data_IF_989030851308
#
_entry.id   IF_989030851308
#
_cell.length_a   1.000
_cell.length_b   1.000
_cell.length_c   1.000
_cell.angle_alpha   90.00
_cell.angle_beta   90.00
_cell.angle_gamma   90.00
#
_symmetry.space_group_name_H-M   'P 1'
#
loop_
_entity.id
_entity.type
_entity.pdbx_description
1 polymer ?
#
# COMPACT_ATOMS: atom_id res chain seq x y z
N UNK A 1 3.04 1.44 8.56
CA UNK A 1 1.80 0.36 9.51
C UNK A 1 2.70 -0.78 9.07
N UNK A 2 2.68 -1.75 7.92
CA UNK A 2 3.17 -3.07 7.90
C UNK A 2 4.75 -3.91 8.79
N UNK A 3 5.55 -2.53 8.51
CA UNK A 3 6.77 -2.92 9.45
C UNK A 3 6.19 -2.65 11.21
N UNK A 4 5.50 -1.82 11.50
CA UNK A 4 5.02 -1.29 12.85
C UNK A 4 4.20 -2.65 13.73
N UNK A 5 3.64 -3.14 12.80
CA UNK A 5 2.84 -4.40 13.21
C UNK A 5 3.46 -5.81 13.54
N UNK A 6 4.62 -5.30 12.51
CA UNK A 6 5.62 -7.30 12.31
C UNK A 6 6.20 -7.54 13.72
N UNK A 7 5.95 -8.65 13.43
CA UNK A 7 6.46 -9.84 14.85
C UNK A 7 5.56 -9.80 15.85
N UNK A 8 4.20 -9.65 15.82
CA UNK A 8 3.15 -10.16 16.50
C UNK A 8 2.75 -11.33 16.15
N UNK A 9 2.64 -11.89 17.92
CA UNK A 9 2.96 -13.63 17.62
C UNK A 9 1.77 -14.13 17.60
N UNK A 10 0.41 -13.44 17.04
CA UNK A 10 -0.81 -13.95 16.36
C UNK A 10 -0.99 -13.53 14.75
N UNK A 11 0.15 -12.82 14.39
CA UNK A 11 0.08 -12.39 12.81
C UNK A 11 0.93 -13.49 12.27
N UNK A 12 0.88 -13.79 11.56
CA UNK A 12 1.77 -14.69 10.37
C UNK A 12 2.34 -13.92 9.31
N UNK A 13 3.50 -13.01 8.76
CA UNK A 13 3.68 -12.23 7.85
C UNK A 13 4.90 -13.21 7.03
N UNK A 14 4.17 -13.38 5.61
CA UNK A 14 4.48 -13.84 4.62
C UNK A 14 5.70 -13.40 3.79
N UNK A 15 7.14 -13.80 3.67
CA UNK A 15 8.14 -13.10 3.41
C UNK A 15 7.68 -12.74 1.55
N UNK A 16 6.85 -12.91 0.99
CA UNK A 16 6.19 -12.35 -0.47
C UNK A 16 4.70 -11.92 -0.23
N UNK A 17 4.41 -10.69 -1.65
CA UNK A 17 3.68 -9.77 -2.19
C UNK A 17 3.29 -10.55 -2.98
N UNK A 18 1.37 -10.87 -3.02
CA UNK A 18 0.87 -11.04 -3.70
C UNK A 18 0.42 -9.34 -4.87
N UNK A 19 0.53 -9.57 -6.11
CA UNK A 19 -0.18 -7.99 -6.72
C UNK A 19 -1.14 -8.12 -7.47
N UNK A 20 -2.43 -7.79 -6.48
CA UNK A 20 -4.00 -7.69 -6.88
C UNK A 20 -4.17 -6.99 -7.68
N UNK A 21 -3.91 -5.23 -7.77
CA UNK A 21 -4.26 -4.18 -8.29
C UNK A 21 -2.90 -4.22 -9.85
N UNK A 22 -1.92 -4.22 -9.64
CA UNK A 22 -0.83 -4.22 -10.95
C UNK A 22 -0.75 -5.06 -11.97
N UNK A 23 -1.44 -6.39 -11.76
CA UNK A 23 -0.92 -7.08 -12.68
C UNK A 23 -2.51 -7.69 -13.43
N UNK A 24 -2.60 -8.46 -14.86
CA UNK A 24 -3.54 -9.28 -15.37
C UNK A 24 -3.63 -10.38 -14.56
N UNK A 25 -4.49 -10.65 -14.84
CA UNK A 25 -5.90 -10.30 -14.73
C UNK A 25 -6.23 -9.45 -13.28
N UNK A 26 -6.48 -8.51 -13.33
CA UNK A 26 -7.08 -7.31 -12.45
C UNK A 26 -7.87 -8.36 -11.01
N UNK A 27 -6.77 -8.16 -9.68
CA UNK A 27 -7.93 -8.54 -8.59
C UNK A 27 -7.41 -9.91 -8.50
N UNK A 28 -6.78 -10.72 -9.42
CA UNK A 28 -6.52 -11.91 -8.70
C UNK A 28 -5.35 -12.40 -7.82
N UNK A 29 -5.57 -12.96 -7.22
CA UNK A 29 -6.41 -14.43 -6.72
C UNK A 29 -7.38 -14.01 -6.25
N UNK A 30 -7.82 -12.85 -5.77
CA UNK A 30 -9.25 -12.37 -5.21
C UNK A 30 -10.44 -12.32 -5.98
N UNK A 31 -10.07 -12.47 -7.47
CA UNK A 31 -11.01 -12.18 -7.88
C UNK A 31 -11.01 -13.63 -8.29
N UNK A 32 -12.59 -14.38 -8.50
CA UNK A 32 -13.33 -15.81 -9.26
C UNK A 32 -12.41 -15.69 -10.87
N UNK A 33 -11.46 -16.25 -11.47
CA UNK A 33 -10.72 -16.55 -12.59
C UNK A 33 -11.65 -18.17 -12.94
N UNK A 34 -12.02 -18.31 -13.98
CA UNK A 34 -12.16 -19.44 -14.81
C UNK A 34 -11.11 -19.78 -15.17
N UNK A 35 -10.13 -20.62 -14.91
CA UNK A 35 -8.43 -21.04 -15.35
C UNK A 35 -8.70 -22.80 -15.03
N UNK A 36 -7.76 -23.15 -15.68
CA UNK A 36 -6.88 -24.60 -15.40
C UNK A 36 -6.28 -24.38 -13.72
N UNK A 37 -6.08 -25.64 -13.55
CA UNK A 37 -5.41 -25.59 -11.80
C UNK A 37 -3.79 -25.05 -12.43
N UNK A 38 -3.46 -25.61 -13.66
CA UNK A 38 -2.00 -25.26 -14.19
C UNK A 38 -1.80 -23.87 -14.19
N UNK A 39 -2.88 -23.46 -15.06
CA UNK A 39 -3.21 -21.86 -15.49
C UNK A 39 -2.91 -20.79 -13.92
N UNK A 40 -4.49 -21.23 -13.40
CA UNK A 40 -4.24 -20.87 -11.93
C UNK A 40 -2.60 -20.34 -11.25
N UNK A 41 -1.85 -21.85 -11.36
CA UNK A 41 -0.61 -21.66 -10.74
C UNK A 41 0.54 -20.86 -11.36
N UNK A 42 0.87 -21.05 -12.81
CA UNK A 42 0.97 -20.06 -13.09
C UNK A 42 1.05 -18.39 -13.19
N UNK A 43 -0.09 -18.27 -12.92
CA UNK A 43 -0.56 -17.04 -13.14
C UNK A 43 -0.12 -16.40 -11.51
N UNK A 44 -0.27 -17.13 -10.53
CA UNK A 44 -0.25 -16.68 -9.31
C UNK A 44 1.39 -16.91 -9.11
N UNK A 45 2.34 -17.54 -9.31
CA UNK A 45 3.80 -17.53 -9.44
C UNK A 45 4.66 -16.39 -10.02
N UNK A 46 3.79 -15.85 -11.28
CA UNK A 46 4.20 -14.74 -11.90
C UNK A 46 3.88 -13.53 -11.11
N UNK A 47 2.41 -13.47 -10.36
CA UNK A 47 1.92 -12.17 -9.99
C UNK A 47 2.40 -12.18 -8.38
N UNK A 48 3.23 -13.19 -7.38
CA UNK A 48 3.61 -12.84 -6.36
C UNK A 48 5.28 -12.72 -6.65
N UNK A 49 5.99 -11.67 -5.66
CA UNK A 49 6.96 -11.36 -5.86
C UNK A 49 7.60 -11.50 -4.49
N UNK A 50 9.08 -11.99 -4.72
CA UNK A 50 10.00 -11.76 -3.05
C UNK A 50 11.09 -10.80 -3.56
N UNK A 51 11.78 -10.53 -2.22
CA UNK A 51 13.01 -10.32 -2.55
C UNK A 51 14.33 -11.29 -2.34
N UNK A 52 15.12 -11.03 -3.52
CA UNK A 52 16.19 -12.36 -3.87
C UNK A 52 17.34 -11.28 -3.02
N UNK A 53 18.60 -11.71 -2.94
CA UNK A 53 19.91 -11.77 -2.64
C UNK A 53 20.17 -10.43 -1.22
N UNK A 54 18.87 -11.04 -0.82
CA UNK A 54 18.88 -9.48 0.92
C UNK A 54 19.49 -10.47 1.89
N UNK A 55 20.67 -9.55 2.63
CA UNK A 55 20.94 -9.53 3.95
C UNK A 55 20.51 -8.78 4.88
N UNK A 56 20.33 -8.68 6.37
CA UNK A 56 20.03 -8.18 7.47
C UNK A 56 20.79 -6.54 6.80
N UNK A 57 21.47 -6.58 6.41
CA UNK A 57 22.40 -4.96 6.36
C UNK A 57 21.71 -4.44 4.72
N UNK A 58 21.32 -5.23 3.95
CA UNK A 58 20.62 -4.50 2.25
C UNK A 58 19.59 -3.53 2.90
N UNK A 59 19.98 -2.71 2.32
CA UNK A 59 19.12 -0.99 2.18
C UNK A 59 18.07 -1.13 1.26
N UNK A 60 16.68 -0.58 1.66
CA UNK A 60 15.85 -0.34 1.18
C UNK A 60 15.76 -0.10 -0.23
N UNK A 61 17.42 0.74 -0.76
CA UNK A 61 16.88 1.42 -2.07
C UNK A 61 18.19 -0.28 -3.16
N UNK A 62 18.41 -0.98 -2.38
CA UNK A 62 19.21 -2.26 -2.71
C UNK A 62 18.75 -3.66 -2.89
N UNK A 63 17.12 -3.58 -2.86
CA UNK A 63 16.31 -4.83 -2.45
C UNK A 63 16.08 -5.19 -4.05
N UNK A 64 16.44 -5.95 -4.46
CA UNK A 64 15.95 -6.83 -5.71
C UNK A 64 15.13 -7.79 -5.55
N UNK A 65 13.94 -7.31 -6.29
CA UNK A 65 12.59 -8.20 -6.14
C UNK A 65 12.18 -8.88 -7.28
N UNK A 66 12.21 -10.41 -7.28
CA UNK A 66 11.38 -11.13 -8.77
C UNK A 66 10.63 -11.69 -8.37
N UNK A 67 9.57 -12.24 -9.40
CA UNK A 67 8.59 -12.89 -9.44
C UNK A 67 8.84 -14.29 -9.01
N UNK A 68 8.25 -15.08 -8.52
CA UNK A 68 8.53 -16.59 -7.90
C UNK A 68 8.70 -16.81 -9.33
N UNK A 69 8.16 -17.20 -10.46
CA UNK A 69 8.28 -17.87 -11.70
C UNK A 69 9.47 -17.59 -12.46
N UNK A 70 10.40 -16.10 -12.56
CA UNK A 70 11.67 -16.02 -12.52
C UNK A 70 12.84 -16.92 -11.96
N UNK A 71 12.30 -16.89 -10.33
CA UNK A 71 13.14 -17.61 -9.84
C UNK A 71 13.38 -19.17 -9.77
N UNK A 72 12.16 -19.54 -11.07
CA UNK A 72 12.59 -21.19 -11.18
C UNK A 72 12.00 -21.86 -10.23
N UNK A 73 10.82 -21.27 -9.23
CA UNK A 73 9.90 -21.90 -8.16
C UNK A 73 9.18 -22.53 -9.02
N UNK A 74 9.07 -23.79 -9.29
CA UNK A 74 8.27 -24.46 -9.82
C UNK A 74 7.14 -24.53 -9.17
N UNK A 75 5.56 -24.96 -9.41
CA UNK A 75 4.94 -25.65 -8.69
C UNK A 75 5.07 -26.82 -7.93
N UNK A 76 6.11 -27.17 -7.42
CA UNK A 76 5.83 -28.91 -6.86
C UNK A 76 4.55 -29.34 -6.80
N UNK A 77 3.93 -30.02 -7.53
CA UNK A 77 3.01 -30.75 -8.09
C UNK A 77 2.99 -31.92 -7.00
N UNK A 78 3.19 -31.96 -5.59
CA UNK A 78 2.71 -32.76 -5.02
C UNK A 78 1.36 -32.85 -5.06
N UNK A 79 0.54 -33.56 -5.83
CA UNK A 79 -0.66 -33.82 -5.62
C UNK A 79 -1.56 -32.89 -5.43
N UNK A 80 -1.91 -31.88 -5.72
CA UNK A 80 -3.22 -31.18 -5.70
C UNK A 80 -3.68 -32.33 -7.05
N UNK A 81 -4.12 -33.61 -6.61
CA UNK A 81 -4.59 -34.78 -6.89
C UNK A 81 -6.12 -34.07 -7.84
N UNK A 82 -6.37 -34.13 -9.17
CA UNK A 82 -7.38 -34.15 -9.84
C UNK A 82 -8.44 -34.50 -9.54
N UNK A 83 -8.85 -34.69 -8.09
CA UNK A 83 -9.93 -35.24 -7.58
C UNK A 83 -10.17 -34.72 -5.94
N UNK A 84 -9.19 -33.86 -5.76
CA UNK A 84 -8.96 -32.83 -4.70
C UNK A 84 -10.25 -31.98 -4.82
N UNK A 85 -11.41 -32.52 -5.18
CA UNK A 85 -12.64 -31.24 -5.50
C UNK A 85 -12.21 -30.38 -4.30
N UNK A 86 -12.27 -28.86 -5.00
CA UNK A 86 -12.35 -27.73 -3.81
C UNK A 86 -13.33 -28.25 -2.92
N UNK A 87 -12.70 -28.16 -1.34
CA UNK A 87 -13.39 -28.70 -0.37
C UNK A 87 -14.91 -27.49 -0.47
N UNK A 88 -16.19 -28.08 -0.51
CA UNK A 88 -17.12 -26.83 -0.83
C UNK A 88 -17.07 -25.99 0.09
N UNK A 89 -17.17 -24.66 -0.48
CA UNK A 89 -16.40 -23.51 0.26
C UNK A 89 -14.81 -22.80 0.22
N UNK A 90 -13.69 -23.65 -0.11
CA UNK A 90 -12.51 -23.06 0.14
C UNK A 90 -12.42 -21.86 -1.10
N UNK A 91 -12.14 -20.65 -0.52
CA UNK A 91 -11.97 -20.03 -1.23
C UNK A 91 -10.94 -19.86 -2.51
N UNK A 92 -10.60 -18.05 -3.66
CA UNK A 92 -9.31 -18.46 -4.49
C UNK A 92 -8.19 -17.90 -3.93
N UNK A 93 -8.28 -16.91 -2.56
CA UNK A 93 -7.20 -16.59 -1.66
C UNK A 93 -6.67 -17.93 -1.10
N UNK A 94 -7.44 -18.90 -0.59
CA UNK A 94 -7.34 -19.27 0.31
C UNK A 94 -6.29 -20.56 -0.27
N UNK A 95 -6.46 -21.23 -1.78
CA UNK A 95 -6.20 -21.52 -2.53
C UNK A 95 -4.62 -21.03 -3.07
N UNK A 96 -4.12 -19.48 -3.11
CA UNK A 96 -3.80 -19.19 -3.31
C UNK A 96 -2.54 -19.07 -2.15
N UNK A 97 -3.27 -19.20 -1.59
CA UNK A 97 -2.11 -19.07 0.12
C UNK A 97 -1.54 -20.63 0.56
N UNK A 98 -2.28 -21.67 0.07
CA UNK A 98 -2.00 -23.28 0.15
C UNK A 98 -0.62 -23.20 -1.28
N UNK A 99 -0.99 -22.88 -2.36
CA UNK A 99 -0.13 -23.26 -3.27
C UNK A 99 1.50 -22.57 -2.76
N UNK A 100 1.21 -21.26 -2.40
CA UNK A 100 2.28 -20.36 -2.02
C UNK A 100 3.37 -20.56 -1.00
N UNK A 101 2.29 -21.74 0.09
CA UNK A 101 3.13 -22.05 1.20
C UNK A 101 3.76 -23.69 0.83
N UNK A 102 3.13 -23.93 0.05
CA UNK A 102 3.65 -25.63 -0.55
C UNK A 102 5.09 -25.51 -1.60
N UNK A 103 5.15 -24.56 -2.49
CA UNK A 103 6.26 -23.74 -3.25
C UNK A 103 7.23 -23.42 -2.50
N UNK A 104 6.67 -22.61 -1.80
CA UNK A 104 8.08 -21.79 -1.14
C UNK A 104 8.20 -22.56 0.37
N UNK A 105 7.81 -23.65 0.62
CA UNK A 105 8.41 -24.97 1.65
C UNK A 105 7.77 -24.28 3.00
N UNK A 106 6.87 -23.62 2.82
CA UNK A 106 6.63 -22.53 4.23
C UNK A 106 5.93 -23.16 5.17
N UNK A 107 6.15 -23.48 6.16
CA UNK A 107 5.66 -23.72 6.91
C UNK A 107 4.08 -22.89 7.88
N UNK A 108 3.22 -22.54 8.25
CA UNK A 108 2.25 -22.04 8.53
C UNK A 108 2.31 -22.38 9.96
N UNK A 109 2.38 -21.34 10.93
CA UNK A 109 2.57 -22.61 12.44
C UNK A 109 0.69 -21.85 12.36
N UNK A 110 0.20 -23.31 13.16
CA UNK A 110 -1.25 -23.26 13.56
C UNK A 110 -2.29 -22.48 14.43
N UNK A 111 -1.01 -21.52 15.16
CA UNK A 111 -1.41 -20.90 16.25
C UNK A 111 -1.49 -19.39 16.14
N UNK A 112 -1.31 -19.01 15.13
CA UNK A 112 -1.67 -17.48 14.26
C UNK A 112 -3.16 -17.22 14.02
N UNK A 113 -3.63 -15.76 14.64
CA UNK A 113 -4.99 -15.90 14.28
C UNK A 113 -5.06 -15.11 12.97
N UNK A 114 -4.29 -14.50 12.44
CA UNK A 114 -4.20 -13.50 11.08
C UNK A 114 -2.91 -14.11 10.53
N UNK A 115 -3.02 -13.97 8.68
CA UNK A 115 -2.40 -14.14 7.97
C UNK A 115 -2.67 -12.36 7.06
N UNK A 116 -1.61 -12.18 7.54
CA UNK A 116 -0.90 -10.40 6.37
C UNK A 116 -0.36 -10.22 5.41
N UNK A 117 -1.73 -9.84 4.33
CA UNK A 117 -1.44 -9.87 2.97
C UNK A 117 -1.17 -8.41 3.04
N UNK A 118 -0.31 -7.43 2.00
CA UNK A 118 -0.26 -6.22 1.67
C UNK A 118 0.23 -5.88 0.05
N UNK A 119 -0.71 -5.41 -0.32
CA UNK A 119 -1.05 -4.37 -1.35
C UNK A 119 -0.77 -3.10 -1.43
N UNK A 120 -0.64 -2.26 -2.57
CA UNK A 120 -0.29 -0.74 -2.42
C UNK A 120 -1.50 -0.30 -3.09
N UNK A 121 -2.25 -0.77 -4.10
CA UNK A 121 -3.42 -0.26 -4.52
C UNK A 121 -4.64 -1.41 -4.32
N UNK A 122 -4.92 -1.96 -3.85
CA UNK A 122 -6.21 -3.06 -3.71
C UNK A 122 -7.37 -2.21 -3.22
N UNK A 123 -6.98 -1.17 -2.68
CA UNK A 123 -8.35 -0.17 -2.26
C UNK A 123 -9.24 0.04 -3.83
N UNK A 124 -8.45 0.17 -4.79
CA UNK A 124 -8.65 0.90 -5.56
C UNK A 124 -10.39 0.04 -6.32
N UNK A 125 -9.63 -1.61 -5.91
CA UNK A 125 -10.41 -2.79 -6.43
C UNK A 125 -11.89 -2.43 -5.93
N UNK A 126 -12.33 -2.21 -5.23
CA UNK A 126 -13.60 -1.93 -4.47
C UNK A 126 -13.53 -3.14 -2.85
N UNK A 127 -14.42 -2.30 -1.71
CA UNK A 127 -14.80 -3.41 -0.75
C UNK A 127 -15.17 -5.06 -1.24
N UNK A 128 -16.14 -4.67 -2.01
CA UNK A 128 -16.89 -5.56 -2.51
C UNK A 128 -16.11 -7.20 -3.26
N UNK A 129 -15.18 -6.91 -3.50
CA UNK A 129 -14.48 -8.42 -4.04
C UNK A 129 -13.72 -8.79 -2.41
N UNK A 130 -13.11 -8.00 -1.35
CA UNK A 130 -12.66 -8.37 -0.34
C UNK A 130 -13.99 -8.74 0.68
N UNK A 131 -14.76 -8.62 0.78
CA UNK A 131 -16.20 -8.98 1.50
C UNK A 131 -16.71 -10.37 1.86
N UNK A 132 -16.30 -11.19 0.39
CA UNK A 132 -16.83 -12.46 0.35
C UNK A 132 -16.03 -13.53 1.01
N UNK A 133 -14.57 -12.81 1.78
CA UNK A 133 -13.12 -13.45 2.64
C UNK A 133 -14.01 -12.86 4.19
N UNK A 134 -12.93 -14.09 5.23
CA UNK A 134 -12.89 -13.50 6.38
C UNK A 134 -11.85 -12.66 6.49
N UNK A 135 -11.89 -11.52 5.91
CA UNK A 135 -10.55 -10.61 6.10
C UNK A 135 -10.76 -9.30 7.43
N UNK A 136 -10.04 -8.97 7.46
CA UNK A 136 -9.49 -6.96 7.63
C UNK A 136 -9.10 -6.19 6.96
N UNK A 137 -9.35 -5.45 6.51
CA UNK A 137 -8.44 -4.66 5.34
C UNK A 137 -7.96 -2.97 6.37
N UNK A 138 -6.51 -2.90 6.66
CA UNK A 138 -5.94 -1.75 7.02
C UNK A 138 -5.26 -0.87 5.92
N UNK A 139 -5.92 0.41 5.81
CA UNK A 139 -5.60 1.10 5.07
C UNK A 139 -4.49 2.26 5.85
N UNK A 140 -3.74 2.69 5.42
CA UNK A 140 -3.05 3.57 5.70
C UNK A 140 -3.09 4.95 4.87
N UNK A 141 -3.86 6.02 5.82
CA UNK A 141 -3.81 7.07 4.69
C UNK A 141 -2.71 8.67 5.31
N UNK A 142 -2.17 9.46 4.74
CA UNK A 142 -1.52 9.99 4.82
C UNK A 142 -1.76 11.54 4.14
N UNK A 143 -1.44 12.40 4.67
CA UNK A 143 -1.69 14.02 4.04
C UNK A 143 -1.33 14.24 2.37
N UNK A 144 -2.40 14.22 1.22
CA UNK A 144 -1.93 14.23 0.10
C UNK A 144 -1.08 15.10 0.06
N UNK A 145 -0.22 16.17 0.08
CA UNK A 145 0.93 17.05 -0.10
C UNK A 145 2.15 16.00 0.56
N UNK A 146 2.31 15.68 1.67
CA UNK A 146 2.96 14.54 1.73
C UNK A 146 3.47 13.45 0.97
N UNK A 147 1.99 12.53 0.47
CA UNK A 147 2.28 11.63 -0.26
C UNK A 147 2.84 11.88 -1.74
N UNK A 148 2.31 13.24 -2.21
CA UNK A 148 3.13 14.04 -3.00
C UNK A 148 4.63 14.21 -2.87
N UNK A 149 4.65 14.47 -1.93
CA UNK A 149 6.11 14.81 -1.77
C UNK A 149 7.08 13.32 -1.39
N UNK A 150 6.74 12.77 -1.45
CA UNK A 150 6.95 10.94 -0.86
C UNK A 150 7.34 10.81 -2.45
N UNK A 151 6.43 10.40 -3.44
CA UNK A 151 6.48 10.33 -4.89
C UNK A 151 7.25 11.25 -5.19
N UNK A 152 7.32 12.35 -5.09
CA UNK A 152 8.71 13.11 -5.87
C UNK A 152 10.17 12.89 -5.48
N UNK A 153 10.39 12.35 -4.21
CA UNK A 153 11.47 11.75 -3.66
C UNK A 153 11.80 10.81 -4.33
N UNK A 154 10.91 9.67 -4.40
CA UNK A 154 11.22 8.33 -5.03
C UNK A 154 11.41 8.55 -6.03
N UNK A 155 10.87 9.14 -7.21
CA UNK A 155 11.18 9.46 -8.77
C UNK A 155 12.53 10.26 -8.91
N UNK A 156 12.88 10.89 -7.98
CA UNK A 156 14.30 11.65 -8.21
C UNK A 156 15.34 10.82 -7.75
N UNK A 157 15.08 9.58 -6.34
CA UNK A 157 15.87 8.89 -6.17
C UNK A 157 16.30 7.82 -7.09
N UNK A 158 15.03 7.01 -8.34
CA UNK A 158 15.89 6.85 -9.18
C UNK A 158 16.16 7.71 -10.34
N UNK A 159 15.98 8.82 -10.54
CA UNK A 159 16.70 9.68 -11.63
C UNK A 159 18.15 9.61 -10.99
N UNK A 160 18.43 10.15 -10.16
CA UNK A 160 19.53 10.93 -9.37
C UNK A 160 20.53 10.09 -8.41
N UNK A 161 19.31 9.33 -7.55
CA UNK A 161 20.31 8.40 -6.15
C UNK A 161 20.21 9.71 -4.90
N UNK A 162 21.12 10.95 -5.36
CA UNK A 162 21.65 11.58 -4.64
C UNK A 162 21.20 13.25 -5.16
N UNK A 163 20.18 14.16 -4.70
CA UNK A 163 20.10 15.40 -5.00
C UNK A 163 19.33 16.52 -4.13
N UNK A 164 19.10 17.43 -3.68
CA UNK A 164 18.43 18.65 -3.17
C UNK A 164 16.67 17.93 -3.98
N UNK A 165 16.05 17.91 -3.21
CA UNK A 165 14.57 17.55 -3.94
C UNK A 165 13.97 18.96 -4.32
N UNK A 166 14.37 20.25 -3.82
CA UNK A 166 13.87 21.34 -3.94
C UNK A 166 14.69 21.55 -5.63
N UNK A 167 15.42 21.60 -5.58
CA UNK A 167 16.72 21.90 -7.24
C UNK A 167 15.56 21.61 -8.31
N UNK A 168 14.74 20.29 -8.46
CA UNK A 168 14.23 20.07 -9.61
C UNK A 168 12.55 20.42 -9.12
N UNK A 169 11.76 20.60 -10.62
CA UNK A 169 10.45 20.76 -10.39
C UNK A 169 9.59 20.00 -10.64
N UNK A 170 8.53 19.32 -10.40
CA UNK A 170 7.69 18.32 -11.47
C UNK A 170 7.06 19.47 -12.60
N UNK A 171 6.50 18.88 -13.53
CA UNK A 171 5.70 19.50 -14.13
C UNK A 171 4.11 19.71 -13.80
N UNK A 172 3.49 20.77 -14.23
CA UNK A 172 1.76 20.93 -13.70
C UNK A 172 0.70 19.39 -13.84
N UNK A 173 1.21 18.81 -14.87
CA UNK A 173 0.31 17.84 -15.51
C UNK A 173 0.71 16.43 -14.59
N UNK A 174 2.02 16.52 -14.21
CA UNK A 174 2.50 15.10 -13.03
C UNK A 174 1.85 15.74 -11.29
N UNK A 175 2.17 17.29 -11.11
CA UNK A 175 1.14 17.12 -9.75
C UNK A 175 -0.14 17.07 -9.89
N UNK A 176 -0.58 17.07 -10.95
CA UNK A 176 -2.45 17.12 -11.07
C UNK A 176 -2.66 16.00 -10.66
N UNK A 177 -1.89 15.13 -11.91
CA UNK A 177 -2.12 13.44 -11.54
C UNK A 177 -2.12 12.84 -10.27
N UNK A 178 -0.42 12.85 -9.84
CA UNK A 178 -0.49 12.37 -8.37
C UNK A 178 -1.14 13.23 -6.95
N UNK A 179 -1.36 14.42 -7.19
CA UNK A 179 -2.30 14.96 -6.44
C UNK A 179 -3.94 13.89 -6.55
N UNK A 180 -4.45 14.02 -7.65
CA UNK A 180 -5.81 13.23 -7.79
C UNK A 180 -6.02 11.83 -7.11
N UNK A 181 -4.45 11.16 -7.40
CA UNK A 181 -4.48 9.83 -6.52
C UNK A 181 -4.54 9.88 -5.55
N UNK A 182 -3.49 10.57 -4.43
CA UNK A 182 -3.51 11.06 -3.10
C UNK A 182 -4.90 11.04 -2.99
N UNK A 183 -5.62 12.41 -3.41
CA UNK A 183 -7.15 12.18 -2.66
C UNK A 183 -7.62 11.09 -2.72
N UNK A 184 -7.64 10.09 -4.23
CA UNK A 184 -8.62 9.44 -4.23
C UNK A 184 -8.27 8.85 -3.42
N UNK A 185 -7.03 8.23 -2.99
CA UNK A 185 -6.90 7.10 -1.53
C UNK A 185 -7.83 7.90 -0.29
N UNK A 186 -7.56 9.00 -0.27
CA UNK A 186 -8.75 9.47 0.66
C UNK A 186 -9.94 9.56 0.67
N UNK A 187 -10.92 9.39 -0.52
CA UNK A 187 -12.24 9.18 -0.61
C UNK A 187 -13.04 8.35 -0.60
N UNK A 188 -11.75 7.17 -1.07
CA UNK A 188 -12.25 5.46 -1.18
C UNK A 188 -12.24 4.91 0.46
N UNK A 189 -10.56 5.57 1.35
CA UNK A 189 -10.86 4.92 2.58
C UNK A 189 -11.92 5.70 3.55
N UNK A 190 -12.14 6.96 3.14
CA UNK A 190 -13.79 7.86 4.19
C UNK A 190 -14.64 6.86 3.54
N UNK A 191 -15.21 6.55 2.47
CA UNK A 191 -16.31 5.85 1.87
C UNK A 191 -16.39 4.68 2.34
N UNK A 192 -15.61 3.78 2.33
CA UNK A 192 -15.44 2.20 2.82
C UNK A 192 -15.42 2.13 4.71
N UNK A 193 -14.85 3.13 5.01
CA UNK A 193 -15.54 3.55 6.84
C UNK A 193 -16.70 4.22 7.15
N UNK A 194 -17.18 4.73 6.09
CA UNK A 194 -18.59 5.14 6.33
C UNK A 194 -19.76 3.65 5.96
N UNK A 195 -18.97 2.73 5.35
CA UNK A 195 -20.01 1.52 5.31
C UNK A 195 -20.12 0.90 6.92
N UNK A 196 -19.15 1.58 7.39
CA UNK A 196 -18.70 0.19 8.90
C UNK A 196 -18.03 -1.20 8.20
N UNK A 197 -17.69 -1.58 7.02
CA UNK A 197 -17.31 -2.80 6.45
C UNK A 197 -15.97 -3.20 7.07
N UNK A 198 -15.61 -3.84 7.10
CA UNK A 198 -14.29 -4.78 7.03
C UNK A 198 -12.91 -4.18 6.81
N UNK A 199 -13.19 -2.41 6.73
CA UNK A 199 -12.34 -1.34 6.45
C UNK A 199 -11.76 -0.83 7.71
N UNK A 200 -10.19 -0.43 7.99
CA UNK A 200 -10.32 0.52 9.21
C UNK A 200 -8.90 1.53 8.59
N UNK A 201 -9.25 2.77 8.65
CA UNK A 201 -8.43 3.77 8.30
C UNK A 201 -7.49 4.14 8.93
N UNK A 202 -6.09 4.26 8.64
CA UNK A 202 -5.45 4.34 9.64
C UNK A 202 -4.33 5.99 9.05
N UNK A 203 -4.43 7.07 9.81
CA UNK A 203 -3.65 8.20 9.51
C UNK A 203 -2.08 8.27 9.69
N UNK A 204 -1.63 8.08 9.26
CA UNK A 204 -0.18 8.15 8.95
C UNK A 204 0.86 9.42 10.05
N UNK A 205 0.28 10.55 10.13
CA UNK A 205 0.55 11.54 10.88
C UNK A 205 0.12 11.37 12.75
N UNK A 206 -1.21 10.34 12.35
CA UNK A 206 -1.05 10.06 14.05
C UNK A 206 -0.01 8.51 14.23
N UNK A 207 0.31 7.63 13.65
CA UNK A 207 1.17 6.91 13.55
C UNK A 207 2.67 7.16 13.94
N UNK A 208 2.73 8.31 13.57
CA UNK A 208 4.45 8.99 13.54
C UNK A 208 4.37 10.11 14.40
N UNK A 209 3.58 10.75 15.01
CA UNK A 209 3.30 11.59 15.85
C UNK A 209 2.77 11.47 17.68
N UNK A 210 2.33 12.35 17.92
CA UNK A 210 2.50 12.50 19.11
C UNK A 210 1.02 11.34 20.03
N UNK A 211 0.21 10.83 19.06
CA UNK A 211 -0.72 9.97 18.88
C UNK A 211 -0.53 8.67 18.66
N UNK A 212 0.51 7.97 18.51
CA UNK A 212 1.40 6.35 18.13
C UNK A 212 0.13 5.30 18.70
N UNK A 213 0.30 5.86 20.20
CA UNK A 213 0.16 4.74 21.44
C UNK A 213 -1.25 4.21 21.13
N UNK A 214 -2.55 5.77 21.26
CA UNK A 214 -3.53 5.37 20.95
C UNK A 214 -4.18 4.79 19.62
N UNK A 215 -3.22 4.93 18.93
CA UNK A 215 -3.62 4.96 17.61
C UNK A 215 -3.54 3.22 17.03
N UNK A 216 -2.39 3.02 17.35
CA UNK A 216 -1.88 1.42 17.41
C UNK A 216 -2.80 0.72 18.85
N UNK A 217 -3.14 1.53 19.68
CA UNK A 217 -4.07 0.69 20.44
C UNK A 217 -5.50 0.35 20.19
N UNK A 218 -6.08 1.58 19.48
CA UNK A 218 -7.58 1.49 18.95
C UNK A 218 -7.48 0.19 17.86
N UNK A 219 -6.51 0.15 16.76
CA UNK A 219 -5.91 -0.36 15.39
C UNK A 219 -6.13 -1.80 16.20
N UNK A 220 -5.28 -2.69 17.11
CA UNK A 220 -5.20 -3.86 17.87
C UNK A 220 -6.67 -4.30 18.44
N UNK A 221 -7.50 -3.03 18.97
CA UNK A 221 -9.25 -3.34 19.49
C UNK A 221 -9.54 -3.56 17.71
N UNK A 222 -9.72 -2.96 16.80
CA UNK A 222 -10.00 -3.55 15.79
C UNK A 222 -9.59 -4.70 15.38
N UNK A 223 -8.17 -5.37 15.13
CA UNK A 223 -7.61 -6.46 14.92
C UNK A 223 -8.02 -7.75 16.03
N UNK A 224 -8.76 -7.21 16.90
CA UNK A 224 -9.00 -8.36 18.36
C UNK A 224 -7.83 -9.07 18.61
N UNK A 225 -6.62 -8.18 18.87
CA UNK A 225 -5.53 -8.45 19.21
C UNK A 225 -4.64 -7.88 20.12
N UNK A 226 -3.67 -8.48 21.26
CA UNK A 226 -3.30 -8.07 22.61
C UNK A 226 -2.20 -6.69 21.80
N UNK A 227 -2.70 -5.65 22.73
CA UNK A 227 -1.70 -4.18 22.66
C UNK A 227 -0.38 -4.69 22.83
N UNK A 228 0.65 -4.69 22.07
CA UNK A 228 2.12 -4.95 22.63
C UNK A 228 2.98 -3.53 22.48
N UNK A 229 3.79 -3.29 22.98
CA UNK A 229 4.60 -2.33 23.62
C UNK A 229 5.55 -1.98 22.20
N UNK A 230 6.14 -2.75 21.79
CA UNK A 230 7.14 -2.55 20.51
C UNK A 230 6.30 -1.86 19.44
N UNK A 231 4.91 -1.80 19.05
CA UNK A 231 3.95 -1.16 18.38
C UNK A 231 4.48 0.56 18.31
N UNK A 232 5.27 0.36 19.42
CA UNK A 232 5.33 2.21 19.70
C UNK A 232 6.88 2.58 18.86
N UNK A 233 7.67 1.93 18.68
CA UNK A 233 9.46 1.32 17.70
C UNK A 233 8.94 1.54 16.41
N UNK A 234 9.87 2.21 15.36
CA UNK A 234 10.20 1.63 14.18
C UNK A 234 11.33 0.57 14.15
N UNK A 235 11.84 0.09 14.77
CA UNK A 235 12.80 -0.93 14.86
C UNK A 235 12.30 -2.26 15.32
N UNK A 236 12.35 -3.09 13.67
CA UNK A 236 12.15 -4.28 13.62
C UNK A 236 13.26 -4.89 14.01
N UNK A 237 13.39 -6.16 14.42
CA UNK A 237 14.04 -6.92 13.85
C UNK A 237 13.89 -8.46 13.06
N UNK A 238 14.73 -8.32 11.95
CA UNK A 238 14.57 -9.31 10.76
C UNK A 238 15.14 -10.63 11.22
N UNK A 239 14.48 -11.50 11.55
CA UNK A 239 15.29 -13.00 11.35
C UNK A 239 16.32 -12.89 10.48
N UNK A 240 17.34 -13.45 11.14
CA UNK A 240 18.63 -13.98 10.01
C UNK A 240 18.51 -14.55 9.23
N UNK A 241 18.94 -14.89 7.93
CA UNK A 241 18.73 -15.99 7.01
C UNK A 241 17.38 -16.26 6.47
N UNK A 242 16.47 -15.48 7.20
CA UNK A 242 14.73 -15.82 6.44
C UNK A 242 14.30 -14.78 5.39
N UNK A 243 13.88 -14.88 4.53
CA UNK A 243 13.40 -14.38 3.67
C UNK A 243 12.16 -13.21 4.41
N UNK A 244 12.36 -12.11 3.87
CA UNK A 244 11.38 -11.00 4.63
C UNK A 244 10.65 -10.54 3.64
N UNK A 245 9.46 -9.69 3.81
CA UNK A 245 8.85 -8.93 2.97
C UNK A 245 9.47 -8.19 2.32
N UNK A 246 9.43 -7.05 1.30
CA UNK A 246 10.28 -6.05 0.69
C UNK A 246 10.08 -4.52 1.99
N UNK A 247 8.91 -5.02 2.24
CA UNK A 247 8.63 -3.42 3.08
C UNK A 247 9.46 -3.71 4.52
N UNK A 248 10.18 -4.24 4.67
CA UNK A 248 10.73 -4.65 6.46
C UNK A 248 11.93 -3.96 5.87
N UNK A 249 12.50 -4.43 4.54
CA UNK A 249 14.04 -3.23 4.87
C UNK A 249 13.76 -1.65 4.80
N UNK A 250 14.10 -1.43 5.79
CA UNK A 250 14.00 0.16 6.42
C UNK A 250 14.50 1.27 5.52
N UNK A 251 13.58 2.53 4.93
CA UNK A 251 14.84 3.08 4.19
C UNK A 251 13.88 4.35 3.68
N UNK A 252 14.07 5.64 4.04
CA UNK A 252 13.54 6.97 3.55
C UNK A 252 13.93 7.24 2.08
N UNK A 253 12.84 7.92 0.61
CA UNK A 253 13.77 8.31 -0.11
C UNK A 253 14.22 9.41 0.19
N UNK A 254 13.96 10.11 1.34
CA UNK A 254 14.37 11.67 1.67
C UNK A 254 15.75 11.71 1.65
N UNK A 255 16.11 10.97 2.74
CA UNK A 255 17.09 10.89 3.29
C UNK A 255 18.20 10.15 2.64
N UNK A 256 18.07 9.31 1.26
CA UNK A 256 19.12 8.85 0.49
C UNK A 256 19.10 9.78 -0.15
N UNK A 257 18.46 10.30 -0.88
CA UNK A 257 18.12 12.08 -1.91
C UNK A 257 18.84 13.29 -1.10
N UNK A 258 18.67 13.21 -0.38
CA UNK A 258 19.02 14.31 0.61
C UNK A 258 20.50 14.32 1.10
N UNK A 259 21.43 12.98 1.06
CA UNK A 259 22.44 12.76 1.74
C UNK A 259 22.29 12.98 3.31
N UNK A 260 21.36 12.27 3.69
CA UNK A 260 21.08 12.00 5.23
C UNK A 260 20.89 13.49 5.97
N UNK A 261 20.76 14.60 5.37
CA UNK A 261 20.52 15.76 5.64
C UNK A 261 19.23 15.78 6.23
N UNK A 262 18.25 15.15 5.43
CA UNK A 262 16.43 15.23 5.58
C UNK A 262 16.10 14.01 6.43
N UNK A 263 15.22 13.62 7.18
CA UNK A 263 14.80 12.37 7.63
C UNK A 263 13.50 12.59 8.37
N UNK A 264 13.20 13.19 7.75
CA UNK A 264 11.41 13.92 8.39
C UNK A 264 10.05 13.18 7.34
N UNK A 265 9.20 12.30 7.92
CA UNK A 265 8.61 11.57 7.53
C UNK A 265 6.98 12.35 7.45
N UNK A 266 7.06 13.04 8.51
CA UNK A 266 5.55 13.95 8.90
C UNK A 266 6.06 15.64 8.39
N UNK A 267 5.30 15.76 7.04
CA UNK A 267 5.87 17.23 6.57
C UNK A 267 6.61 17.27 5.81
N UNK A 268 7.15 16.41 5.24
CA UNK A 268 8.05 16.08 4.12
C UNK A 268 7.61 17.26 2.93
N UNK A 269 6.59 17.67 2.74
CA UNK A 269 6.00 18.50 2.23
C UNK A 269 7.16 20.10 1.99
N UNK A 270 6.99 19.99 3.27
CA UNK A 270 8.12 21.27 3.71
C UNK A 270 9.75 21.49 3.19
N UNK A 271 10.11 19.93 3.04
CA UNK A 271 11.53 19.75 2.38
C UNK A 271 11.72 19.40 1.01
N UNK A 272 10.91 18.63 0.33
CA UNK A 272 10.39 17.96 -0.92
C UNK A 272 9.98 19.14 -2.03
N UNK A 273 9.13 19.65 -1.56
CA UNK A 273 7.93 20.91 -2.23
C UNK A 273 8.74 22.18 -2.49
N UNK A 274 8.93 22.69 -3.78
CA UNK A 274 9.43 24.05 -3.79
C UNK A 274 7.89 24.76 -3.44
N UNK A 275 7.92 26.40 -3.29
CA UNK A 275 7.16 27.59 -3.10
C UNK A 275 6.17 26.91 -4.62
N UNK A 276 6.26 27.56 -5.60
CA UNK A 276 5.92 27.59 -6.70
C UNK A 276 4.65 26.02 -7.08
N UNK A 277 5.19 24.82 -6.47
CA UNK A 277 4.76 23.50 -6.39
C UNK A 277 3.69 23.66 -5.27
N UNK A 278 3.91 23.91 -4.60
CA UNK A 278 2.73 24.32 -2.70
C UNK A 278 2.31 24.99 -3.70
N UNK A 279 2.37 26.23 -4.01
CA UNK A 279 1.30 27.13 -4.66
C UNK A 279 0.56 26.62 -5.33
N UNK A 280 0.74 26.03 -6.51
CA UNK A 280 -0.41 25.15 -7.01
C UNK A 280 -0.94 24.30 -6.82
N UNK A 281 -0.48 23.17 -5.96
CA UNK A 281 -1.20 22.36 -5.30
C UNK A 281 -2.46 22.89 -4.61
N UNK A 282 -1.92 24.12 -3.62
CA UNK A 282 -2.87 24.60 -2.75
C UNK A 282 -3.94 25.83 -3.30
N UNK A 283 -4.42 25.37 -4.33
CA UNK A 283 -5.10 26.03 -5.41
C UNK A 283 -6.15 25.11 -6.14
N UNK A 284 -5.59 23.67 -5.45
CA UNK A 284 -6.62 22.56 -5.91
C UNK A 284 -6.90 21.52 -4.87
N UNK A 285 -6.78 21.92 -3.57
CA UNK A 285 -7.12 21.25 -2.68
C UNK A 285 -7.47 22.21 -1.11
N UNK A 286 -8.72 21.74 -0.67
CA UNK A 286 -8.92 22.35 0.55
C UNK A 286 -7.97 22.25 1.88
N UNK A 287 -6.65 22.60 2.06
CA UNK A 287 -6.17 21.80 2.70
C UNK A 287 -6.46 22.22 4.44
N UNK A 288 -7.01 23.03 4.57
CA UNK A 288 -8.03 23.56 6.30
C UNK A 288 -8.77 21.73 6.56
N UNK A 289 -9.72 21.77 5.24
CA UNK A 289 -10.38 20.20 5.91
C UNK A 289 -9.32 19.14 6.18
N UNK A 290 -8.29 19.01 5.03
CA UNK A 290 -7.11 17.96 5.54
C UNK A 290 -6.63 18.23 6.98
N UNK A 291 -6.15 19.05 7.39
CA UNK A 291 -5.45 19.65 8.40
C UNK A 291 -6.14 19.56 9.52
N UNK A 292 -7.70 19.68 9.79
CA UNK A 292 -8.64 19.35 10.51
C UNK A 292 -8.83 18.08 10.74
N UNK A 293 -8.16 16.54 9.56
CA UNK A 293 -7.86 15.31 10.27
C UNK A 293 -6.54 15.50 10.94
N UNK A 294 -5.76 15.55 10.18
CA UNK A 294 -3.98 15.33 10.45
C UNK A 294 -3.53 15.89 11.35
N UNK A 295 -4.19 17.25 12.01
CA UNK A 295 -3.71 17.77 13.23
C UNK A 295 -4.81 17.78 14.29
N UNK A 296 -5.85 16.71 14.27
CA UNK A 296 -6.46 16.66 15.03
C UNK A 296 -6.44 14.86 16.24
N UNK A 297 -6.59 14.72 16.82
CA UNK A 297 -7.22 13.49 18.17
C UNK A 297 -7.49 12.27 17.55
N UNK A 298 -7.21 11.21 17.72
CA UNK A 298 -7.53 10.45 17.33
C UNK A 298 -8.98 9.94 17.17
N UNK A 299 -9.60 10.22 18.48
CA UNK A 299 -11.30 9.96 18.43
C UNK A 299 -11.87 11.13 17.65
N UNK A 300 -11.86 12.54 17.68
CA UNK A 300 -11.86 13.14 16.51
C UNK A 300 -12.10 12.51 15.14
N UNK A 301 -10.74 12.18 14.65
CA UNK A 301 -10.57 11.69 13.34
C UNK A 301 -11.57 10.54 13.10
N UNK A 302 -11.50 9.35 14.30
CA UNK A 302 -12.55 7.90 13.48
C UNK A 302 -14.06 8.77 13.82
N UNK A 303 -14.09 9.83 14.80
CA UNK A 303 -15.81 10.26 14.89
C UNK A 303 -16.19 10.80 13.39
N UNK A 304 -15.13 11.41 12.35
CA UNK A 304 -15.65 12.41 11.63
C UNK A 304 -15.43 12.37 10.13
N UNK A 305 -14.24 10.67 10.10
CA UNK A 305 -14.06 10.94 8.72
C UNK A 305 -14.67 10.44 7.80
N UNK A 306 -15.47 9.57 8.39
CA UNK A 306 -16.46 8.74 7.24
C UNK A 306 -17.64 9.53 6.39
N UNK A 307 -17.40 11.13 6.70
CA UNK A 307 -18.04 12.38 5.73
C UNK A 307 -17.50 12.60 5.07
N UNK A 308 -16.09 12.74 5.01
CA UNK A 308 -15.22 13.32 4.34
C UNK A 308 -15.50 12.75 3.11
N UNK A 309 -15.75 11.23 1.96
CA UNK A 309 -16.18 11.70 0.84
C UNK A 309 -16.97 12.25 0.02
N UNK A 310 -18.38 12.42 1.47
CA UNK A 310 -19.55 13.66 0.66
C UNK A 310 -19.04 15.01 0.52
N UNK A 311 -17.84 15.23 0.92
CA UNK A 311 -17.32 16.80 1.48
C UNK A 311 -15.91 16.84 0.17
N UNK A 312 -16.30 17.78 -0.99
CA UNK A 312 -15.60 18.16 -1.60
C UNK A 312 -14.42 18.64 -0.81
N UNK A 313 -13.19 18.27 -1.18
CA UNK A 313 -11.81 18.56 -0.77
C UNK A 313 -10.85 19.16 -1.54
N UNK A 314 -11.17 19.01 -2.71
CA UNK A 314 -10.38 19.38 -4.22
C UNK A 314 -11.17 20.54 -5.13
N UNK A 315 -10.39 21.47 -5.62
CA UNK A 315 -10.69 22.13 -6.79
C UNK A 315 -10.00 21.61 -7.51
N UNK A 316 -10.93 22.10 -9.32
CA UNK A 316 -10.33 21.55 -10.36
C UNK A 316 -9.46 20.38 -10.26
N UNK A 317 -9.93 19.00 -9.73
CA UNK A 317 -9.96 17.89 -9.91
C UNK A 317 -11.21 17.42 -10.51
N UNK A 318 -11.53 17.11 -11.46
CA UNK A 318 -13.04 16.69 -11.90
C UNK A 318 -13.21 15.51 -12.48
N UNK A 319 -11.52 14.89 -12.32
CA UNK A 319 -11.36 13.04 -12.53
C UNK A 319 -11.75 12.48 -11.28
N UNK A 320 -11.80 13.19 -10.21
CA UNK A 320 -12.25 12.40 -9.32
C UNK A 320 -13.75 12.06 -8.71
N UNK A 321 -14.77 12.74 -9.24
CA UNK A 321 -15.98 12.88 -9.20
C UNK A 321 -16.36 11.44 -9.96
N UNK A 322 -16.06 11.70 -11.56
CA UNK A 322 -16.03 10.52 -12.33
C UNK A 322 -15.22 8.98 -11.90
N UNK A 323 -14.18 9.17 -11.40
CA UNK A 323 -13.69 7.86 -10.37
C UNK A 323 -14.27 7.43 -9.14
N UNK A 324 -14.52 8.47 -8.30
CA UNK A 324 -15.79 8.27 -6.91
C UNK A 324 -16.82 7.90 -7.52
N UNK A 325 -17.30 7.85 -8.57
CA UNK A 325 -18.49 7.72 -9.81
C UNK A 325 -18.32 5.86 -9.91
N UNK A 326 -17.51 5.77 -10.39
CA UNK A 326 -16.84 4.32 -11.24
C UNK A 326 -16.92 3.61 -9.69
N UNK A 327 -15.88 4.07 -8.88
CA UNK A 327 -15.98 2.88 -7.65
C UNK A 327 -17.06 2.67 -6.93
N UNK A 328 -18.21 4.03 -6.59
CA UNK A 328 -19.22 3.33 -5.88
C UNK A 328 -20.33 2.53 -6.64
N UNK A 329 -20.10 2.79 -8.58
CA UNK A 329 -20.93 1.77 -8.93
C UNK A 329 -20.71 0.46 -9.48
N UNK A 330 -19.05 0.19 -8.93
CA UNK A 330 -18.78 -1.30 -9.20
C UNK A 330 -17.51 -1.08 -10.55
N UNK A 331 -17.50 -0.27 -11.18
CA UNK A 331 -16.73 -0.07 -12.67
C UNK A 331 -15.21 0.18 -12.60
N UNK A 332 -14.41 -0.91 -11.64
CA UNK A 332 -13.15 -0.71 -10.70
C UNK A 332 -12.09 -1.05 -11.74
N UNK A 333 -12.40 -2.13 -12.95
CA UNK A 333 -11.11 -2.18 -14.31
C UNK A 333 -11.01 -0.63 -15.06
N UNK A 334 -12.42 0.16 -15.59
CA UNK A 334 -12.03 1.36 -15.53
C UNK A 334 -11.59 2.52 -15.23
N UNK A 335 -12.14 2.46 -13.86
CA UNK A 335 -11.34 3.03 -12.94
C UNK A 335 -9.98 3.01 -13.15
N UNK A 336 -9.50 1.40 -12.63
CA UNK A 336 -7.80 1.11 -12.43
C UNK A 336 -7.40 1.28 -13.45
N UNK A 337 -7.85 1.55 -14.48
CA UNK A 337 -7.26 1.63 -16.04
C UNK A 337 -6.67 2.86 -15.98
N UNK A 338 -7.55 3.78 -16.07
CA UNK A 338 -7.15 5.23 -15.92
C UNK A 338 -6.63 5.56 -14.71
N UNK A 339 -6.80 5.28 -13.81
CA UNK A 339 -5.95 5.82 -12.26
C UNK A 339 -4.18 5.08 -12.46
N UNK A 340 -4.14 4.11 -13.54
CA UNK A 340 -2.62 3.63 -13.44
C UNK A 340 -2.17 4.39 -14.46
N UNK A 341 -3.11 5.28 -15.99
CA UNK A 341 -2.52 6.03 -16.60
C UNK A 341 -1.86 7.17 -15.73
N UNK A 342 -1.96 7.22 -14.38
CA UNK A 342 -1.69 8.56 -13.39
C UNK A 342 -0.01 8.28 -13.33
N UNK A 343 -0.02 7.05 -13.07
CA UNK A 343 1.08 6.59 -11.70
C UNK A 343 2.46 7.41 -12.87
N UNK A 344 3.27 7.68 -12.47
CA UNK A 344 4.89 7.89 -12.44
C UNK A 344 5.64 6.72 -11.71
N UNK A 345 6.29 6.27 -12.47
CA UNK A 345 7.35 5.46 -11.63
C UNK A 345 8.87 5.38 -12.22
N UNK A 346 9.60 4.44 -12.47
CA UNK A 346 10.95 4.10 -12.27
C UNK A 346 11.21 4.47 -14.02
N UNK A 347 9.96 3.69 -14.75
CA UNK A 347 10.28 3.89 -16.72
C UNK A 347 10.06 4.82 -16.74
N UNK A 348 9.36 5.84 -15.84
CA UNK A 348 8.69 7.07 -16.79
C UNK A 348 9.33 8.40 -15.78
N UNK A 349 10.02 8.25 -14.68
CA UNK A 349 10.14 9.25 -14.07
C UNK A 349 10.78 10.51 -14.73
N UNK A 350 11.33 10.23 -15.50
CA UNK A 350 11.70 11.32 -16.03
C UNK A 350 10.68 12.58 -16.38
N UNK A 351 10.05 11.76 -17.28
CA UNK A 351 8.24 12.69 -17.86
C UNK A 351 7.86 13.76 -16.62
N UNK A 352 7.99 13.12 -15.12
CA UNK A 352 7.77 13.95 -14.15
C UNK A 352 7.84 15.11 -14.23
N UNK A 353 9.38 15.57 -14.13
CA UNK A 353 9.85 16.70 -14.06
C UNK A 353 10.35 17.94 -15.37
N UNK A 354 10.38 18.87 -15.32
CA UNK A 354 10.94 19.94 -16.00
C UNK A 354 12.21 19.60 -15.81
N UNK A 355 13.08 18.94 -17.14
CA UNK A 355 14.14 18.82 -16.98
C UNK A 355 14.79 20.00 -18.31
N UNK A 356 15.43 21.13 -17.30
CA UNK A 356 16.51 21.94 -17.90
C UNK A 356 17.33 21.56 -19.31
#
# INVERSE_FOLDING_TARGET
>A
MYQLIYGHPDIFFPPFRIQFACSDPLGFPATHCVMSNEEFSECLLEKTTTPVNVTTETQWSNIQIETLCRQGVECNGGALSSTQSTERGQSSLDRAIDILHTSLRMKKEVSQAYYCLHDDHSYVLGAGLLSAYSVKVVTTIRSPLDMLASKKNMLLFHLFKTTSPTDYRMCEMALKRELARAIFSWLVASYEYSRKAIYYPILFEHMKGGFRDETMARLMEHLDLEYCSYLNTDQNELPQDTPSNELLYAGSSLQQITDGNSDITVGSSNYSLTEEEQGFLFQRIDDSKIQNYTSSNPAYFYSNFHTLWKNEIYEDLPVLDKWMDWYVSGNNEELFREYSNYNYGFSNASAAFLLN
#
